data_IF_319266834681
#
_entry.id   IF_319266834681
#
_cell.length_a   1.000
_cell.length_b   1.000
_cell.length_c   1.000
_cell.angle_alpha   90.00
_cell.angle_beta   90.00
_cell.angle_gamma   90.00
#
_symmetry.space_group_name_H-M   'P 1'
#
loop_
_entity.id
_entity.type
_entity.pdbx_description
1 polymer ?
#
# COMPACT_ATOMS: atom_id res chain seq x y z
N UNK A 1 17.54 -9.54 25.55
CA UNK A 1 17.23 -10.52 24.49
C UNK A 1 15.47 -10.09 24.38
N UNK A 2 15.06 -10.29 23.14
CA UNK A 2 13.76 -9.56 23.19
C UNK A 2 12.54 -10.99 23.30
N UNK A 3 11.69 -10.39 23.66
CA UNK A 3 10.65 -11.87 24.17
C UNK A 3 10.01 -12.46 22.65
N UNK A 4 10.19 -13.76 22.59
CA UNK A 4 9.54 -14.45 21.52
C UNK A 4 8.60 -14.14 21.78
N UNK A 5 8.00 -13.92 20.22
CA UNK A 5 6.41 -13.77 19.47
C UNK A 5 5.52 -15.41 19.25
N UNK A 6 4.74 -15.15 20.15
CA UNK A 6 3.95 -16.70 20.57
C UNK A 6 2.94 -16.33 19.06
N UNK A 7 2.46 -17.19 18.64
CA UNK A 7 1.18 -17.07 17.63
C UNK A 7 0.83 -18.78 17.51
N UNK A 8 0.06 -18.94 18.18
CA UNK A 8 -0.68 -20.43 17.96
C UNK A 8 0.48 -21.35 18.89
N UNK A 9 1.22 -22.54 17.96
CA UNK A 9 1.94 -23.18 18.31
C UNK A 9 3.13 -22.63 18.07
N UNK A 10 3.80 -21.85 17.47
CA UNK A 10 4.72 -21.53 16.68
C UNK A 10 5.38 -20.45 17.92
N UNK A 11 6.94 -20.65 18.27
CA UNK A 11 7.36 -19.51 18.84
C UNK A 11 8.27 -18.84 17.71
N UNK A 12 8.47 -17.16 17.72
CA UNK A 12 9.28 -16.91 16.72
C UNK A 12 10.24 -16.05 17.63
N UNK A 13 11.74 -16.39 17.49
CA UNK A 13 12.60 -15.58 18.20
C UNK A 13 12.79 -14.28 17.89
N UNK A 14 12.04 -13.99 16.95
CA UNK A 14 12.33 -12.57 16.32
C UNK A 14 11.06 -11.89 15.76
N UNK A 15 10.41 -10.73 15.59
CA UNK A 15 9.41 -10.19 14.51
C UNK A 15 9.72 -10.44 13.23
N UNK A 16 10.87 -10.25 12.84
CA UNK A 16 11.85 -10.42 11.39
C UNK A 16 11.28 -12.23 11.35
N UNK A 17 11.78 -13.32 11.59
CA UNK A 17 11.44 -14.39 11.19
C UNK A 17 9.61 -14.66 11.32
N UNK A 18 8.90 -14.19 12.19
CA UNK A 18 7.85 -14.42 12.01
C UNK A 18 7.26 -13.78 10.73
N UNK A 19 7.50 -12.45 10.33
CA UNK A 19 7.65 -11.79 9.04
C UNK A 19 7.38 -13.01 8.08
N UNK A 20 9.64 -13.19 7.67
CA UNK A 20 9.45 -14.20 6.82
C UNK A 20 8.88 -15.61 6.76
N UNK A 21 8.58 -15.76 7.56
CA UNK A 21 7.41 -17.20 7.64
C UNK A 21 5.96 -16.98 6.71
N UNK A 22 5.51 -15.82 7.74
CA UNK A 22 3.98 -15.66 6.99
C UNK A 22 4.40 -15.36 5.21
N UNK A 23 5.53 -14.31 5.01
CA UNK A 23 5.60 -14.16 3.49
C UNK A 23 6.08 -15.39 2.87
N UNK A 24 6.69 -16.47 3.45
CA UNK A 24 6.80 -17.40 2.70
C UNK A 24 6.09 -18.00 2.60
N UNK A 25 4.80 -18.82 3.64
CA UNK A 25 3.67 -19.08 3.51
C UNK A 25 2.65 -18.67 2.04
N UNK A 26 2.67 -17.37 1.94
CA UNK A 26 1.98 -16.48 0.82
C UNK A 26 2.02 -16.67 -0.02
N UNK A 27 3.87 -16.90 -0.48
CA UNK A 27 4.39 -17.17 -1.88
C UNK A 27 4.34 -18.96 -2.20
N UNK A 28 4.11 -19.81 -1.27
CA UNK A 28 3.57 -20.91 -1.82
C UNK A 28 2.07 -21.09 -2.16
N UNK A 29 1.48 -20.59 -2.37
CA UNK A 29 0.30 -20.29 -2.96
C UNK A 29 0.02 -19.32 -4.57
N UNK A 30 -0.57 -19.61 -5.19
CA UNK A 30 -0.79 -18.61 -6.24
C UNK A 30 -1.80 -17.68 -6.08
N UNK A 31 -2.59 -16.76 -6.92
CA UNK A 31 -3.39 -15.82 -6.87
C UNK A 31 -4.95 -16.39 -7.20
N UNK A 32 -5.48 -16.18 -6.50
CA UNK A 32 -7.03 -17.05 -6.18
C UNK A 32 -7.37 -18.42 -6.27
N UNK A 33 -6.01 -18.69 -5.25
CA UNK A 33 -6.34 -20.15 -4.46
C UNK A 33 -6.44 -20.12 -2.96
N UNK A 34 -7.04 -21.11 -2.98
CA UNK A 34 -7.35 -21.91 -1.27
C UNK A 34 -6.23 -21.75 -0.81
N UNK A 35 -5.59 -21.45 1.00
CA UNK A 35 -4.90 -22.23 1.66
C UNK A 35 -5.56 -23.78 1.60
N UNK A 36 -4.50 -24.34 1.70
CA UNK A 36 -5.14 -25.61 0.97
C UNK A 36 -4.24 -26.96 2.47
N UNK A 37 -3.37 -26.27 2.55
CA UNK A 37 -2.56 -26.73 3.65
C UNK A 37 -2.79 -26.85 5.23
N UNK A 38 -3.36 -28.29 5.55
CA UNK A 38 -3.69 -28.13 7.12
C UNK A 38 -2.83 -26.97 8.03
N UNK A 39 -1.69 -27.01 7.90
CA UNK A 39 -0.49 -26.34 8.98
C UNK A 39 -0.77 -25.05 8.37
N UNK A 40 -0.79 -24.41 6.98
CA UNK A 40 -0.92 -22.97 7.11
C UNK A 40 -2.05 -22.72 6.99
N UNK A 41 -3.21 -23.36 7.13
CA UNK A 41 -4.69 -22.66 7.67
C UNK A 41 -4.33 -22.87 9.02
N UNK A 42 -3.90 -23.56 9.86
CA UNK A 42 -3.57 -23.54 11.23
C UNK A 42 -2.92 -22.09 11.67
N UNK A 43 -1.52 -22.00 10.85
CA UNK A 43 -1.11 -20.64 11.24
C UNK A 43 -1.66 -19.45 10.92
N UNK A 44 -2.52 -19.08 10.06
CA UNK A 44 -3.15 -17.99 9.78
C UNK A 44 -4.25 -17.77 10.29
N UNK A 45 -4.85 -18.99 10.56
CA UNK A 45 -5.99 -19.20 12.14
C UNK A 45 -5.32 -18.19 13.58
N UNK A 46 -4.27 -18.70 13.84
CA UNK A 46 -3.71 -18.60 14.83
C UNK A 46 -3.22 -16.92 15.16
N UNK A 47 -2.91 -16.74 13.73
CA UNK A 47 -2.64 -15.34 13.46
C UNK A 47 -3.66 -14.15 13.57
N UNK A 48 -4.67 -14.59 13.15
CA UNK A 48 -6.31 -13.88 13.54
C UNK A 48 -6.99 -14.12 14.49
N UNK A 49 -6.69 -15.04 15.46
CA UNK A 49 -6.88 -15.23 16.74
C UNK A 49 -5.90 -14.40 17.49
N UNK A 50 -4.70 -13.65 17.30
CA UNK A 50 -3.93 -13.00 17.50
C UNK A 50 -4.64 -11.72 17.66
N UNK A 51 -4.98 -11.04 16.53
CA UNK A 51 -5.22 -9.96 15.92
C UNK A 51 -6.10 -9.63 16.39
N UNK A 52 -7.40 -10.03 16.05
CA UNK A 52 -8.77 -9.84 16.62
C UNK A 52 -9.22 -9.27 17.51
N UNK A 53 -8.93 -9.29 18.51
CA UNK A 53 -8.63 -8.53 19.95
C UNK A 53 -8.38 -7.13 19.58
N UNK A 54 -7.17 -6.93 19.10
CA UNK A 54 -6.18 -6.33 19.34
C UNK A 54 -7.29 -5.14 18.21
N UNK A 55 -7.74 -5.53 16.82
CA UNK A 55 -9.03 -4.45 16.04
C UNK A 55 -10.33 -4.29 16.86
N UNK A 56 -10.78 -5.32 17.95
CA UNK A 56 -11.61 -4.98 19.08
C UNK A 56 -11.49 -3.99 20.08
N UNK A 57 -10.34 -4.13 20.79
CA UNK A 57 -9.64 -2.92 21.56
C UNK A 57 -9.84 -1.67 20.66
N UNK A 58 -9.31 -1.62 19.29
CA UNK A 58 -9.50 0.10 19.03
C UNK A 58 -11.14 0.02 18.30
N UNK A 59 -11.55 -0.74 18.54
CA UNK A 59 -12.97 -0.45 17.32
C UNK A 59 -12.52 -0.67 16.14
N UNK A 60 -11.98 -1.49 15.04
CA UNK A 60 -12.07 -1.37 14.24
C UNK A 60 -12.27 -2.92 13.68
N UNK A 61 -13.59 -3.37 12.41
CA UNK A 61 -13.87 -4.63 12.21
C UNK A 61 -12.50 -5.80 12.07
N UNK A 62 -13.08 -6.77 13.22
CA UNK A 62 -12.00 -8.37 13.60
C UNK A 62 -12.32 -8.60 11.68
N UNK A 63 -11.29 -9.69 11.65
CA UNK A 63 -11.17 -10.16 10.25
C UNK A 63 -12.06 -11.69 10.15
N UNK A 64 -11.39 -12.29 11.30
CA UNK A 64 -12.10 -13.62 11.82
C UNK A 64 -13.52 -13.49 11.70
N UNK A 65 -14.08 -12.90 13.10
CA UNK A 65 -15.32 -12.65 13.42
C UNK A 65 -15.53 -13.81 14.29
N UNK A 66 -15.13 -14.36 14.76
CA UNK A 66 -15.49 -16.11 14.81
C UNK A 66 -15.93 -17.20 14.07
N UNK A 67 -16.02 -16.58 12.83
CA UNK A 67 -16.39 -17.73 11.64
C UNK A 67 -15.69 -17.56 10.14
N UNK A 68 -14.25 -18.08 11.03
CA UNK A 68 -12.81 -18.66 9.98
C UNK A 68 -13.81 -19.71 8.99
N UNK A 69 -14.12 -19.63 7.99
CA UNK A 69 -14.47 -20.77 7.26
C UNK A 69 -13.36 -21.28 6.55
N UNK A 70 -12.40 -20.66 5.83
CA UNK A 70 -11.14 -20.76 4.99
C UNK A 70 -10.40 -19.70 4.30
N UNK A 71 -9.30 -19.44 3.93
CA UNK A 71 -8.36 -18.31 3.65
C UNK A 71 -7.90 -19.12 1.81
N UNK A 72 -7.62 -17.64 1.50
CA UNK A 72 -7.20 -17.71 0.23
C UNK A 72 -6.33 -16.73 -0.26
N UNK A 73 -5.20 -16.81 -1.15
CA UNK A 73 -3.95 -16.15 -1.78
C UNK A 73 -5.17 -15.19 -3.06
N UNK A 74 -5.31 -13.64 -2.53
CA UNK A 74 -5.54 -12.66 -4.04
C UNK A 74 -5.04 -11.99 -4.08
N UNK A 75 -5.00 -10.86 -5.40
CA UNK A 75 -4.37 -9.81 -5.12
C UNK A 75 -5.61 -8.74 -4.82
N UNK A 76 -4.97 -7.80 -3.71
CA UNK A 76 -5.49 -6.33 -3.37
C UNK A 76 -5.22 -5.70 -4.34
N UNK A 77 -6.44 -5.14 -4.84
CA UNK A 77 -6.26 -4.67 -6.51
C UNK A 77 -6.47 -2.65 -5.57
N UNK A 78 -6.25 -1.75 -6.39
CA UNK A 78 -6.48 -0.34 -6.20
C UNK A 78 -5.75 0.41 -8.17
N UNK A 79 -6.40 1.78 -7.92
CA UNK A 79 -5.98 2.29 -9.08
C UNK A 79 -4.07 2.24 -9.58
N UNK A 80 -3.87 1.50 -10.38
CA UNK A 80 -2.82 1.17 -11.11
C UNK A 80 -1.88 0.05 -10.17
N UNK A 81 -2.54 -0.27 -9.27
CA UNK A 81 -1.76 -0.93 -8.39
C UNK A 81 -2.25 -2.54 -8.06
N UNK A 82 -1.26 -3.74 -7.68
CA UNK A 82 -1.91 -5.01 -7.42
C UNK A 82 -1.10 -5.31 -6.30
N UNK A 83 -1.46 -6.07 -5.41
CA UNK A 83 0.02 -6.92 -4.51
C UNK A 83 -1.07 -7.90 -4.09
N UNK A 84 -0.62 -9.05 -4.06
CA UNK A 84 -0.83 -10.50 -2.85
C UNK A 84 -0.73 -10.04 -1.59
N UNK A 85 -2.09 -10.59 -1.52
CA UNK A 85 -2.35 -10.17 0.56
C UNK A 85 -3.49 -11.85 0.37
N UNK A 86 -3.24 -12.41 1.82
CA UNK A 86 -4.55 -13.37 2.54
C UNK A 86 -5.60 -12.49 2.71
N UNK A 87 -6.96 -13.54 2.54
CA UNK A 87 -8.03 -13.06 2.41
C UNK A 87 -8.73 -14.03 3.46
N UNK A 88 -9.54 -13.76 4.11
CA UNK A 88 -10.40 -14.66 5.19
C UNK A 88 -11.61 -14.56 4.19
N UNK A 89 -12.12 -15.95 4.23
CA UNK A 89 -13.55 -15.96 3.89
C UNK A 89 -14.09 -16.50 5.22
N UNK A 90 -15.31 -16.26 5.52
CA UNK A 90 -16.21 -16.27 6.47
C UNK A 90 -17.11 -17.00 6.66
N UNK A 91 -17.97 -18.11 7.26
CA UNK A 91 -19.08 -18.82 6.91
C UNK A 91 -19.91 -18.38 6.79
N UNK A 92 -20.51 -17.13 6.50
CA UNK A 92 -21.13 -16.88 6.31
C UNK A 92 -21.35 -16.01 4.17
N UNK A 93 -20.00 -16.34 3.98
CA UNK A 93 -19.72 -16.28 2.84
C UNK A 93 -19.30 -15.06 2.47
N UNK A 94 -19.40 -13.84 3.40
CA UNK A 94 -18.43 -12.37 3.17
C UNK A 94 -16.55 -12.79 3.13
N UNK A 95 -16.24 -12.13 2.96
CA UNK A 95 -14.73 -11.84 2.71
C UNK A 95 -13.69 -10.79 2.51
N UNK A 96 -13.16 -10.49 3.12
CA UNK A 96 -12.06 -9.51 3.41
C UNK A 96 -10.23 -10.18 3.58
N UNK A 97 -9.39 -9.09 3.02
CA UNK A 97 -8.30 -8.63 3.42
C UNK A 97 -7.39 -8.93 4.60
N UNK A 98 -6.69 -8.97 4.89
CA UNK A 98 -5.57 -8.40 6.28
C UNK A 98 -4.23 -8.91 6.09
N UNK A 99 -3.41 -7.87 6.64
CA UNK A 99 -2.27 -7.47 6.50
C UNK A 99 -1.48 -8.94 7.84
N UNK A 100 -0.69 -9.77 7.51
CA UNK A 100 0.34 -10.31 8.43
C UNK A 100 1.52 -9.50 8.74
N UNK A 101 1.74 -8.46 8.13
CA UNK A 101 2.73 -7.69 9.03
C UNK A 101 2.33 -6.90 10.05
N UNK A 102 0.87 -6.70 10.08
CA UNK A 102 0.20 -5.77 10.98
C UNK A 102 -0.30 -6.64 12.22
N UNK A 103 -0.66 -8.28 11.80
CA UNK A 103 -1.44 -9.13 12.67
C UNK A 103 0.44 -9.62 13.67
N UNK A 104 1.56 -9.43 12.95
CA UNK A 104 2.42 -10.22 13.05
C UNK A 104 3.12 -9.16 14.45
N UNK A 105 2.93 -8.18 13.92
CA UNK A 105 3.08 -6.69 14.81
C UNK A 105 2.52 -6.64 15.80
N UNK A 106 1.27 -7.15 16.46
CA UNK A 106 0.12 -6.78 16.97
C UNK A 106 0.02 -5.23 16.96
N UNK A 107 -0.49 -4.94 16.11
CA UNK A 107 -0.87 -3.43 15.92
C UNK A 107 -2.09 -3.69 14.70
N UNK A 108 -3.24 -2.16 15.16
CA UNK A 108 -4.24 -2.05 14.16
C UNK A 108 -3.45 -1.66 12.86
N UNK A 109 -4.71 -1.46 11.98
CA UNK A 109 -4.31 -0.06 10.84
C UNK A 109 -3.96 1.23 11.59
N UNK A 110 -3.76 2.28 10.71
CA UNK A 110 -3.58 3.37 11.18
C UNK A 110 -4.29 4.89 10.72
N UNK A 111 -4.35 5.33 11.34
CA UNK A 111 -5.46 6.61 10.70
C UNK A 111 -4.94 7.50 9.61
N UNK A 112 -3.75 7.26 9.99
CA UNK A 112 -2.09 8.40 9.09
C UNK A 112 -2.11 7.48 7.94
N UNK A 113 -2.21 6.00 7.87
CA UNK A 113 -2.43 5.25 6.60
C UNK A 113 -3.41 5.56 5.81
N UNK A 114 -4.51 5.36 6.50
CA UNK A 114 -5.48 5.21 5.85
C UNK A 114 -5.93 6.65 4.86
N UNK A 115 -5.36 7.91 5.50
CA UNK A 115 -5.29 8.90 5.12
C UNK A 115 -4.17 8.52 3.70
N UNK A 116 -2.61 8.58 4.41
CA UNK A 116 -1.56 8.51 2.93
C UNK A 116 -2.43 7.74 1.86
N UNK A 117 -3.34 6.42 2.32
CA UNK A 117 -4.06 5.60 0.94
C UNK A 117 -5.30 6.59 0.17
N UNK A 118 -5.88 6.91 1.15
CA UNK A 118 -6.82 8.01 0.21
C UNK A 118 -6.39 9.39 -0.51
N UNK A 119 -5.64 9.91 0.09
CA UNK A 119 -4.47 10.77 -0.69
C UNK A 119 -3.60 10.26 -1.98
N UNK A 120 -3.23 8.74 -2.24
CA UNK A 120 -2.62 8.29 -3.24
C UNK A 120 -3.79 8.01 -4.11
N UNK A 121 -5.27 7.14 -3.59
CA UNK A 121 -6.32 7.03 -4.66
C UNK A 121 -6.29 7.64 -5.10
N UNK A 122 -6.98 9.34 -4.55
CA UNK A 122 -7.58 10.55 -4.78
C UNK A 122 -6.24 11.29 -6.63
N UNK A 123 -5.44 10.76 -6.47
CA UNK A 123 -4.38 10.85 -7.69
C UNK A 123 -3.82 9.72 -8.35
N UNK A 124 -4.34 9.13 -8.49
CA UNK A 124 -3.67 7.58 -8.67
C UNK A 124 -4.18 7.88 -10.36
N UNK A 125 -5.11 8.23 -10.60
CA UNK A 125 -5.67 8.12 -12.54
C UNK A 125 -4.97 9.55 -12.91
N UNK A 126 -4.62 10.23 -12.50
CA UNK A 126 -4.03 11.56 -12.92
C UNK A 126 -2.44 11.17 -13.01
N UNK A 127 -2.06 10.28 -12.35
CA UNK A 127 -0.38 10.31 -12.57
C UNK A 127 -0.18 7.96 -13.77
N UNK A 128 -1.18 7.90 -13.65
CA UNK A 128 -1.51 6.69 -15.01
C UNK A 128 -1.22 7.77 -16.01
N UNK A 129 -2.34 8.55 -16.22
CA UNK A 129 -2.12 9.43 -17.46
C UNK A 129 -0.77 10.52 -17.36
N UNK A 130 -0.52 11.17 -16.62
CA UNK A 130 0.37 11.78 -16.63
C UNK A 130 1.87 11.42 -16.93
N UNK A 131 2.11 9.54 -16.14
CA UNK A 131 3.16 8.55 -16.86
C UNK A 131 3.04 8.16 -18.48
N UNK A 132 1.50 8.03 -18.83
CA UNK A 132 1.50 7.37 -20.37
C UNK A 132 1.56 8.83 -21.19
N UNK A 133 1.69 9.94 -20.90
CA UNK A 133 1.62 11.05 -21.99
C UNK A 133 3.00 11.36 -21.84
N UNK A 134 3.92 11.35 -20.95
CA UNK A 134 5.53 11.22 -20.49
C UNK A 134 6.10 10.77 -21.66
N UNK A 135 5.56 9.54 -21.55
CA UNK A 135 5.88 8.46 -22.70
C UNK A 135 5.85 8.80 -24.57
N UNK A 136 4.89 9.24 -24.25
CA UNK A 136 4.47 10.19 -25.66
C UNK A 136 5.23 11.17 -26.06
N UNK A 137 5.46 12.24 -25.22
CA UNK A 137 6.10 14.04 -25.12
C UNK A 137 7.50 13.32 -25.31
N UNK A 138 8.51 12.23 -24.43
CA UNK A 138 10.01 11.74 -24.69
C UNK A 138 10.59 10.40 -25.23
N UNK A 139 9.57 9.67 -25.34
CA UNK A 139 9.47 8.85 -26.02
C UNK A 139 10.57 8.72 -27.21
N UNK A 140 11.35 7.68 -27.74
CA UNK A 140 11.73 7.92 -29.03
C UNK A 140 11.09 6.98 -29.90
N UNK A 141 11.70 6.63 -31.05
CA UNK A 141 11.16 5.69 -32.24
C UNK A 141 10.00 4.25 -32.12
N UNK A 142 10.99 3.83 -30.59
CA UNK A 142 10.60 2.50 -30.03
C UNK A 142 9.66 2.87 -28.92
N UNK A 143 9.12 4.10 -28.45
CA UNK A 143 8.25 4.56 -27.49
C UNK A 143 8.92 4.17 -25.92
N UNK A 144 10.80 4.56 -26.31
CA UNK A 144 11.26 4.16 -24.93
C UNK A 144 11.71 5.58 -23.97
N UNK A 145 11.92 5.79 -23.13
CA UNK A 145 12.37 6.89 -22.28
C UNK A 145 13.19 6.58 -21.27
N UNK A 146 14.14 7.58 -21.83
CA UNK A 146 15.23 7.71 -20.66
C UNK A 146 15.27 7.60 -18.98
N UNK A 147 16.00 6.99 -18.22
CA UNK A 147 15.61 6.51 -17.08
C UNK A 147 16.44 8.04 -16.39
N UNK A 148 15.65 8.97 -15.78
CA UNK A 148 16.00 10.44 -15.11
C UNK A 148 17.23 9.94 -14.37
N UNK A 149 17.59 8.82 -13.66
CA UNK A 149 18.64 8.75 -12.82
C UNK A 149 19.48 8.20 -13.69
N UNK A 150 19.56 6.92 -14.24
CA UNK A 150 20.79 6.26 -15.29
C UNK A 150 20.98 6.42 -16.68
N UNK A 151 19.82 7.56 -17.52
CA UNK A 151 19.98 7.58 -18.39
C UNK A 151 19.46 6.38 -19.66
N UNK A 152 19.22 5.27 -19.18
CA UNK A 152 19.22 3.97 -19.52
C UNK A 152 17.75 3.90 -19.97
N UNK A 153 17.72 3.64 -21.35
CA UNK A 153 15.93 4.04 -21.62
C UNK A 153 14.88 2.44 -21.25
N UNK A 154 13.77 2.80 -21.26
CA UNK A 154 13.10 1.93 -20.53
C UNK A 154 11.84 2.15 -21.04
N UNK A 155 10.73 1.06 -21.56
CA UNK A 155 9.49 1.10 -21.92
C UNK A 155 8.58 1.16 -20.49
N UNK A 156 7.34 1.47 -20.80
CA UNK A 156 6.58 2.05 -19.53
C UNK A 156 5.99 1.20 -19.10
N UNK A 157 6.46 -0.28 -19.55
CA UNK A 157 5.84 -1.43 -18.40
C UNK A 157 6.88 -1.73 -17.48
N UNK A 158 8.26 -0.82 -17.79
CA UNK A 158 9.53 -1.37 -17.01
C UNK A 158 9.89 0.09 -16.31
N UNK A 159 9.02 1.14 -16.40
CA UNK A 159 9.54 2.34 -15.66
C UNK A 159 8.59 2.45 -14.25
N UNK A 160 8.79 3.50 -13.43
CA UNK A 160 7.78 4.07 -12.47
C UNK A 160 7.90 5.35 -12.61
N UNK A 161 6.71 5.81 -12.23
CA UNK A 161 6.60 7.27 -12.37
C UNK A 161 7.02 7.90 -10.75
N UNK A 162 8.51 8.67 -11.01
CA UNK A 162 8.60 9.16 -9.33
C UNK A 162 8.39 10.32 -8.71
N UNK A 163 8.52 11.15 -7.53
CA UNK A 163 8.30 11.89 -7.06
C UNK A 163 9.39 12.44 -6.50
N UNK A 164 9.93 13.14 -7.33
CA UNK A 164 11.57 13.71 -7.94
C UNK A 164 11.88 14.15 -6.12
N UNK A 165 10.68 15.77 -5.74
CA UNK A 165 10.76 16.12 -4.68
C UNK A 165 9.42 16.71 -4.74
N UNK A 166 8.87 17.50 -3.56
CA UNK A 166 8.53 16.50 -2.41
C UNK A 166 8.45 15.07 -2.45
N UNK A 167 8.87 14.39 -1.84
CA UNK A 167 8.26 12.88 -1.73
C UNK A 167 6.54 12.63 -1.62
N UNK A 168 6.12 11.83 -1.64
CA UNK A 168 4.99 11.86 -1.61
C UNK A 168 4.66 11.93 -0.17
N UNK A 169 5.18 11.07 0.50
CA UNK A 169 4.89 11.33 2.11
C UNK A 169 5.44 13.13 2.90
N UNK A 170 5.42 13.51 2.44
CA UNK A 170 5.87 14.94 2.19
C UNK A 170 4.71 16.09 2.10
N UNK A 171 4.36 15.15 0.84
CA UNK A 171 3.22 16.26 -0.11
C UNK A 171 1.76 16.20 1.19
N UNK A 172 1.62 14.57 1.50
CA UNK A 172 0.72 13.98 2.27
C UNK A 172 0.71 14.81 4.08
N UNK A 173 1.83 14.98 4.27
CA UNK A 173 2.17 15.91 5.85
C UNK A 173 2.22 17.13 5.48
N UNK A 174 2.48 17.55 3.91
CA UNK A 174 1.96 19.06 3.96
C UNK A 174 1.21 19.48 3.96
N UNK A 175 0.13 18.72 3.41
CA UNK A 175 -0.89 18.80 2.77
C UNK A 175 -2.11 18.78 4.76
N UNK A 176 -1.60 17.90 5.32
CA UNK A 176 -2.07 17.92 6.52
C UNK A 176 -2.01 19.05 7.45
N UNK A 177 -1.00 19.60 7.48
CA UNK A 177 -0.30 20.88 7.78
C UNK A 177 -0.86 22.08 7.63
N UNK A 178 -1.33 22.05 5.85
CA UNK A 178 -1.59 23.38 5.58
C UNK A 178 -3.34 23.47 6.35
N UNK A 179 -3.95 22.22 6.56
CA UNK A 179 -5.39 21.99 7.27
C UNK A 179 -5.23 22.18 8.75
N UNK A 180 -4.05 22.04 9.23
CA UNK A 180 -4.24 22.05 10.72
C UNK A 180 -4.61 20.82 11.41
N UNK A 181 -4.20 19.66 10.60
CA UNK A 181 -4.66 18.24 10.40
C UNK A 181 -3.35 17.26 10.75
N UNK A 182 -1.96 18.52 11.81
CA UNK A 182 -0.78 17.46 12.01
C UNK A 182 -0.95 16.75 13.35
N UNK A 183 -1.51 17.31 14.41
CA UNK A 183 -1.77 16.34 15.05
C UNK A 183 -2.52 15.30 15.27
N UNK A 184 -4.18 15.11 14.63
CA UNK A 184 -4.79 14.12 14.16
C UNK A 184 -5.98 14.70 12.89
N UNK A 185 -6.29 13.80 12.26
CA UNK A 185 -7.22 13.33 11.21
C UNK A 185 -8.82 13.61 11.52
N UNK A 186 -9.11 14.26 11.34
CA UNK A 186 -10.79 14.37 11.57
C UNK A 186 -11.50 13.31 11.33
N UNK A 187 -12.57 12.62 12.34
CA UNK A 187 -13.48 11.79 11.95
C UNK A 187 -14.15 12.27 10.69
N UNK A 188 -14.65 10.97 9.71
CA UNK A 188 -15.36 11.33 8.98
C UNK A 188 -14.72 11.60 7.48
N UNK A 189 -13.32 11.93 7.38
CA UNK A 189 -12.31 12.37 6.48
C UNK A 189 -12.34 11.09 5.79
N UNK A 190 -11.83 10.30 6.33
CA UNK A 190 -11.53 9.04 5.60
C UNK A 190 -12.53 7.47 5.78
N UNK A 191 -12.85 7.01 4.65
CA UNK A 191 -13.68 5.96 4.72
C UNK A 191 -13.15 5.00 6.02
N UNK A 192 -14.62 4.66 6.34
CA UNK A 192 -14.33 3.80 7.89
C UNK A 192 -13.77 2.08 7.04
N UNK A 193 -12.93 1.70 7.81
CA UNK A 193 -12.96 0.08 7.09
C UNK A 193 -14.08 -0.92 7.02
N UNK A 194 -14.55 -1.37 5.83
CA UNK A 194 -15.03 -2.69 5.44
C UNK A 194 -14.24 -3.55 4.89
N UNK A 195 -15.78 -4.55 5.23
CA UNK A 195 -15.41 -6.26 4.23
C UNK A 195 -14.72 -6.00 2.50
N UNK A 196 -13.50 -6.29 2.58
CA UNK A 196 -13.18 -6.42 0.90
C UNK A 196 -12.44 -4.83 0.34
N UNK A 197 -12.71 -3.45 1.11
CA UNK A 197 -12.06 -2.56 1.38
C UNK A 197 -10.43 -2.64 1.38
N UNK A 198 -9.91 -2.81 0.21
CA UNK A 198 -8.06 -2.93 -0.05
C UNK A 198 -7.73 -1.12 0.23
N UNK A 199 -8.58 -0.84 -0.50
CA UNK A 199 -7.81 1.17 -0.10
C UNK A 199 -9.39 2.28 0.61
N UNK A 200 -8.35 2.50 1.85
CA UNK A 200 -9.44 4.19 1.99
C UNK A 200 -9.12 5.45 0.83
N UNK A 201 -10.38 5.74 1.05
CA UNK A 201 -10.99 6.90 0.30
C UNK A 201 -11.02 8.02 0.93
N UNK A 202 -11.02 9.24 0.65
CA UNK A 202 -11.68 10.32 1.35
C UNK A 202 -13.15 10.73 0.93
N UNK A 203 -14.29 10.44 2.23
CA UNK A 203 -15.78 10.59 1.91
C UNK A 203 -15.86 11.87 1.39
N UNK A 204 -15.18 12.79 1.66
CA UNK A 204 -15.93 14.24 0.91
C UNK A 204 -14.73 14.63 -0.21
N UNK A 205 -15.51 14.65 -1.40
CA UNK A 205 -14.70 14.79 -2.81
C UNK A 205 -13.87 16.15 -2.63
N UNK A 206 -14.84 17.20 -1.88
CA UNK A 206 -13.99 18.62 -1.61
C UNK A 206 -12.40 18.36 -1.43
N UNK A 207 -12.28 17.55 0.10
CA UNK A 207 -11.09 17.25 0.37
C UNK A 207 -10.01 16.43 -0.47
N UNK A 208 -10.77 15.66 -1.44
CA UNK A 208 -9.71 14.67 -2.28
C UNK A 208 -9.34 15.56 -3.38
N UNK A 209 -10.20 16.79 -3.45
CA UNK A 209 -10.48 17.56 -4.70
C UNK A 209 -8.76 18.65 -4.62
N UNK A 210 -9.14 19.14 -3.09
CA UNK A 210 -8.01 20.23 -2.71
C UNK A 210 -6.59 19.46 -2.57
N UNK A 211 -6.54 17.96 -2.34
CA UNK A 211 -5.55 17.27 -2.51
C UNK A 211 -4.72 17.25 -4.06
N UNK A 212 -5.62 16.94 -4.63
CA UNK A 212 -5.42 16.82 -6.11
C UNK A 212 -4.73 17.67 -6.82
N UNK A 213 -5.15 19.24 -6.48
CA UNK A 213 -4.87 20.13 -6.92
C UNK A 213 -3.68 21.04 -5.84
N UNK A 214 -3.39 20.05 -4.37
CA UNK A 214 -2.25 21.01 -3.89
C UNK A 214 -1.48 19.33 -4.39
N UNK A 215 -1.47 18.75 -4.91
CA UNK A 215 -0.42 17.82 -5.38
C UNK A 215 0.30 18.05 -6.79
N UNK A 216 -0.96 18.48 -7.49
CA UNK A 216 -0.48 19.10 -9.00
C UNK A 216 0.73 19.71 -8.99
N UNK A 217 0.19 20.59 -7.95
CA UNK A 217 0.95 22.63 -7.99
C UNK A 217 2.58 22.30 -7.51
N UNK A 218 2.68 21.04 -6.75
CA UNK A 218 3.63 20.73 -5.55
C UNK A 218 4.51 19.84 -6.40
N UNK A 219 4.00 18.54 -7.19
CA UNK A 219 4.48 17.62 -7.26
C UNK A 219 5.75 17.81 -8.48
N UNK A 220 6.94 17.40 -8.51
CA UNK A 220 7.90 17.62 -9.36
C UNK A 220 8.06 15.50 -9.87
N UNK A 221 8.06 14.97 -10.59
CA UNK A 221 7.37 14.06 -10.99
C UNK A 221 9.19 13.70 -12.45
N UNK A 222 9.09 12.63 -12.17
CA UNK A 222 10.20 11.63 -13.54
C UNK A 222 9.86 10.72 -13.43
N UNK A 223 10.37 9.97 -14.86
CA UNK A 223 10.39 8.72 -15.11
C UNK A 223 11.54 8.11 -14.63
N UNK A 224 11.52 6.69 -13.63
CA UNK A 224 12.76 6.20 -13.38
C UNK A 224 12.74 4.69 -13.99
N UNK A 225 13.55 3.92 -14.11
CA UNK A 225 13.75 2.28 -14.29
C UNK A 225 13.31 1.90 -13.02
N UNK A 226 12.63 0.68 -13.00
CA UNK A 226 12.27 -0.23 -11.57
C UNK A 226 13.15 -0.43 -10.95
N UNK A 227 14.53 -0.91 -11.62
CA UNK A 227 15.48 -1.27 -10.44
C UNK A 227 16.16 0.03 -10.30
N UNK A 228 16.36 1.10 -10.63
CA UNK A 228 16.92 2.38 -10.46
C UNK A 228 16.27 2.82 -9.31
N UNK A 229 14.88 3.01 -9.10
CA UNK A 229 13.94 3.46 -8.17
C UNK A 229 13.88 2.42 -6.82
N UNK A 230 14.54 1.36 -6.93
CA UNK A 230 14.99 0.76 -5.85
C UNK A 230 16.24 1.08 -5.38
N UNK A 231 16.94 1.96 -5.67
CA UNK A 231 18.20 1.81 -5.29
C UNK A 231 18.33 3.35 -4.80
N UNK A 232 17.37 4.44 -4.98
CA UNK A 232 17.82 5.80 -4.93
C UNK A 232 17.01 6.17 -3.29
N UNK A 233 16.51 5.21 -2.52
CA UNK A 233 15.16 5.53 -1.45
C UNK A 233 15.67 6.72 0.07
N UNK A 234 17.11 7.16 -0.45
CA UNK A 234 17.70 8.01 0.42
C UNK A 234 18.46 8.79 0.21
N UNK A 235 18.91 8.92 -1.38
CA UNK A 235 20.09 9.91 -1.71
C UNK A 235 19.45 11.59 -2.40
N UNK A 236 19.86 12.91 -1.66
CA UNK A 236 20.26 13.99 -2.19
C UNK A 236 18.42 14.94 -1.89
N UNK A 237 19.05 16.53 -1.66
CA UNK A 237 18.35 17.13 -1.71
C UNK A 237 17.77 17.52 -3.23
N UNK A 238 16.69 18.41 -3.11
CA UNK A 238 15.79 19.06 -4.40
C UNK A 238 16.57 18.39 -5.84
N UNK A 239 16.94 17.05 -6.30
CA UNK A 239 17.37 17.04 -7.58
C UNK A 239 16.63 17.74 -8.90
N UNK A 240 17.94 17.72 -9.86
CA UNK A 240 17.17 18.70 -10.89
C UNK A 240 16.58 17.63 -12.08
N UNK A 241 15.93 17.84 -12.43
CA UNK A 241 14.61 16.83 -12.95
C UNK A 241 14.70 17.01 -14.60
N UNK A 242 16.11 16.98 -15.94
CA UNK A 242 15.71 17.13 -17.01
C UNK A 242 14.50 16.83 -17.86
N UNK A 243 13.60 15.73 -17.46
CA UNK A 243 12.57 15.67 -18.28
C UNK A 243 11.33 15.42 -17.41
N UNK A 244 11.14 16.65 -16.59
CA UNK A 244 9.79 16.51 -15.66
C UNK A 244 8.20 16.42 -16.48
N UNK A 245 8.32 15.22 -15.90
CA UNK A 245 6.43 14.97 -15.91
C UNK A 245 5.53 15.62 -15.15
N UNK A 246 4.41 16.60 -16.46
CA UNK A 246 3.59 17.33 -15.52
C UNK A 246 2.18 16.23 -15.58
N UNK A 247 1.42 16.82 -14.25
CA UNK A 247 0.61 16.06 -14.22
C UNK A 247 -0.45 16.82 -14.93
N UNK A 248 -1.66 16.56 -15.62
CA UNK A 248 -3.00 17.69 -15.78
C UNK A 248 -3.77 17.79 -15.09
#
# INVERSE_FOLDING_TARGET
MAKPIEIGSRSFGTQKSALEHYQALLHRYQDGQRISDPGDHADLVALIERYDPILDEVGEPTKGDGQIGHFERRLNTGTGWSTPGFWVVRQDGKATDFSYIYAVKGQPGGRSKDFYGACREAVALDLIRAKKQAFVEYGDDQGRVECELTGVLVTIDDAHLDHAWPYFSHLVSGFRAARGWSRDIPDGVVSAPADGQTTATFIDTSVADAFRAYHHDQAILRILSRTANLQTASQARRPRVARPVRVP
#
